data_IF_277080344072
#
_entry.id   IF_277080344072
#
_cell.length_a   1.000
_cell.length_b   1.000
_cell.length_c   1.000
_cell.angle_alpha   90.00
_cell.angle_beta   90.00
_cell.angle_gamma   90.00
#
_symmetry.space_group_name_H-M   'P 1'
#
loop_
_entity.id
_entity.type
_entity.pdbx_description
1 polymer ?
#
# COMPACT_ATOMS: atom_id res chain seq x y z
N UNK A 1 1.48 13.15 -16.19
CA UNK A 1 0.35 13.77 -16.85
C UNK A 1 0.58 13.18 -18.18
N UNK A 2 -0.72 13.23 -18.38
CA UNK A 2 -1.02 12.86 -20.06
C UNK A 2 -1.21 14.33 -20.83
N UNK A 3 -0.64 14.15 -22.27
CA UNK A 3 -0.89 15.63 -22.61
C UNK A 3 -2.31 15.30 -24.09
N UNK A 4 -3.04 16.42 -23.60
CA UNK A 4 -4.68 16.52 -24.39
C UNK A 4 -4.43 16.31 -26.15
N UNK A 5 -4.70 14.88 -27.16
CA UNK A 5 -4.63 14.49 -28.37
C UNK A 5 -5.20 15.94 -29.14
N UNK A 6 -6.00 16.84 -28.64
CA UNK A 6 -6.41 18.10 -29.59
C UNK A 6 -5.66 19.45 -29.23
N UNK A 7 -5.93 19.65 -28.09
CA UNK A 7 -4.85 21.08 -28.32
C UNK A 7 -3.66 21.09 -27.64
N UNK A 8 -3.15 19.45 -27.43
CA UNK A 8 -1.30 19.28 -26.74
C UNK A 8 -1.42 20.01 -25.34
N UNK A 9 -2.10 20.54 -24.65
CA UNK A 9 -1.95 21.27 -23.46
C UNK A 9 -1.95 20.14 -22.32
N UNK A 10 -1.87 20.00 -21.28
CA UNK A 10 -1.48 18.81 -19.74
C UNK A 10 -3.06 18.56 -19.68
N UNK A 11 -3.18 17.27 -19.42
CA UNK A 11 -4.32 17.13 -18.75
C UNK A 11 -4.36 15.82 -17.35
N UNK A 12 -4.97 16.03 -16.65
CA UNK A 12 -4.82 15.90 -15.11
C UNK A 12 -5.84 14.71 -14.99
N UNK A 13 -5.17 13.22 -14.50
CA UNK A 13 -5.76 12.24 -13.94
C UNK A 13 -7.19 12.63 -13.04
N UNK A 14 -8.59 12.13 -13.23
CA UNK A 14 -9.50 12.47 -11.81
C UNK A 14 -9.77 11.52 -11.56
N UNK A 15 -9.61 10.06 -12.18
CA UNK A 15 -10.30 8.90 -11.33
C UNK A 15 -9.30 7.87 -12.32
N UNK A 16 -9.45 6.53 -11.88
CA UNK A 16 -8.90 5.46 -12.19
C UNK A 16 -9.44 3.91 -11.71
N UNK A 17 -9.52 3.19 -12.55
CA UNK A 17 -10.30 1.74 -12.54
C UNK A 17 -9.14 0.80 -13.04
N UNK A 18 -8.83 0.06 -12.13
CA UNK A 18 -8.20 -1.52 -12.39
C UNK A 18 -9.25 -1.82 -13.27
N UNK A 19 -8.53 -2.63 -14.68
CA UNK A 19 -8.97 -3.44 -15.34
C UNK A 19 -8.86 -4.97 -15.23
N UNK A 20 -7.90 -5.34 -15.09
CA UNK A 20 -7.34 -6.28 -14.37
C UNK A 20 -5.83 -5.48 -13.12
N UNK A 21 -5.16 -6.92 -12.58
CA UNK A 21 -3.87 -6.58 -12.06
C UNK A 21 -2.64 -5.62 -12.43
N UNK A 22 -2.72 -5.67 -13.99
CA UNK A 22 -1.45 -5.19 -14.78
C UNK A 22 -2.27 -4.69 -15.50
N UNK A 23 -3.60 -4.12 -15.85
CA UNK A 23 -3.83 -2.70 -16.60
C UNK A 23 -4.89 -1.73 -16.12
N UNK A 24 -4.52 -0.65 -15.50
CA UNK A 24 -5.05 0.64 -15.04
C UNK A 24 -5.52 1.28 -16.39
N UNK A 25 -7.15 2.05 -16.15
CA UNK A 25 -7.64 2.62 -17.08
C UNK A 25 -8.06 3.93 -16.35
N UNK A 26 -7.61 5.17 -16.93
CA UNK A 26 -7.24 6.61 -16.47
C UNK A 26 -8.31 7.61 -16.82
N UNK A 27 -9.16 8.26 -16.31
CA UNK A 27 -9.35 9.27 -16.96
C UNK A 27 -8.99 10.58 -16.43
N UNK A 28 -9.28 11.27 -17.65
CA UNK A 28 -8.24 12.72 -18.00
C UNK A 28 -8.92 13.98 -18.63
N UNK A 29 -9.10 15.19 -17.56
CA UNK A 29 -9.09 15.85 -18.18
C UNK A 29 -8.68 17.02 -18.20
N UNK A 30 -8.75 17.75 -19.51
CA UNK A 30 -7.93 18.43 -19.78
C UNK A 30 -7.58 20.15 -19.46
N UNK A 31 -6.64 20.67 -18.76
CA UNK A 31 -6.25 21.72 -18.55
C UNK A 31 -6.83 23.23 -18.95
N UNK A 32 -7.01 23.32 -19.49
CA UNK A 32 -7.55 24.13 -20.87
C UNK A 32 -8.95 23.79 -20.96
N UNK A 33 -9.85 24.93 -20.14
CA UNK A 33 -10.79 25.51 -20.25
C UNK A 33 -11.92 25.35 -21.74
N UNK A 34 -11.35 25.68 -22.67
CA UNK A 34 -11.49 26.27 -23.66
C UNK A 34 -11.87 25.22 -24.42
N UNK A 35 -10.80 23.84 -24.15
CA UNK A 35 -10.64 22.76 -24.68
C UNK A 35 -12.08 21.57 -24.43
N UNK A 36 -11.77 21.65 -22.90
CA UNK A 36 -12.35 20.97 -22.06
C UNK A 36 -12.66 19.51 -21.82
N UNK A 37 -11.52 18.92 -23.08
CA UNK A 37 -11.91 17.58 -23.26
C UNK A 37 -11.60 16.43 -22.54
N UNK A 38 -12.26 15.53 -22.24
CA UNK A 38 -12.31 14.46 -21.63
C UNK A 38 -11.66 13.12 -22.19
N UNK A 39 -10.73 12.54 -21.81
CA UNK A 39 -10.67 10.99 -22.38
C UNK A 39 -10.10 10.02 -21.42
N UNK A 40 -10.06 8.92 -22.41
CA UNK A 40 -9.65 8.12 -21.49
C UNK A 40 -8.40 6.96 -21.73
N UNK A 41 -7.52 6.92 -21.25
CA UNK A 41 -6.40 6.22 -21.53
C UNK A 41 -5.99 4.52 -20.93
N UNK A 42 -5.55 3.34 -21.37
CA UNK A 42 -4.76 2.41 -20.72
C UNK A 42 -3.76 2.38 -20.43
N UNK A 43 -3.30 2.11 -18.86
CA UNK A 43 -1.99 1.94 -18.86
C UNK A 43 -2.03 0.47 -18.18
N UNK A 44 -0.81 -0.08 -19.07
CA UNK A 44 -0.57 -1.49 -18.66
C UNK A 44 1.06 -1.49 -18.45
N UNK A 45 1.32 -2.66 -17.19
CA UNK A 45 2.88 -2.96 -17.09
C UNK A 45 3.17 -4.15 -18.31
N UNK A 46 4.13 -3.66 -18.88
CA UNK A 46 4.62 -4.33 -20.52
C UNK A 46 5.66 -5.23 -19.71
N UNK A 47 6.96 -4.82 -19.13
CA UNK A 47 7.44 -6.08 -18.10
C UNK A 47 7.97 -5.18 -16.97
N UNK A 48 8.75 -6.24 -15.85
CA UNK A 48 9.21 -5.96 -14.62
C UNK A 48 10.42 -6.40 -15.08
N UNK A 49 11.29 -5.01 -15.07
CA UNK A 49 12.59 -4.99 -15.01
C UNK A 49 13.70 -5.76 -14.28
N UNK A 50 12.96 -5.40 -12.93
CA UNK A 50 13.59 -5.82 -12.30
C UNK A 50 12.66 -6.15 -10.66
N UNK A 51 12.23 -7.15 -10.24
CA UNK A 51 11.32 -7.60 -8.62
C UNK A 51 12.14 -7.26 -7.73
N UNK A 52 11.38 -6.36 -6.76
CA UNK A 52 11.80 -5.77 -5.13
C UNK A 52 12.37 -7.13 -4.85
N UNK A 53 13.24 -6.74 -3.83
CA UNK A 53 13.99 -7.39 -3.18
C UNK A 53 13.66 -8.51 -2.20
N UNK A 54 13.45 -9.70 -2.24
CA UNK A 54 12.88 -10.09 -1.08
C UNK A 54 13.26 -9.84 0.21
N UNK A 55 12.79 -9.38 1.04
CA UNK A 55 13.27 -9.26 2.49
C UNK A 55 13.10 -10.76 2.92
N UNK A 56 14.02 -10.72 3.30
CA UNK A 56 14.87 -11.65 4.36
C UNK A 56 13.92 -12.17 5.16
N UNK A 57 13.50 -13.07 5.71
CA UNK A 57 12.21 -13.12 7.04
C UNK A 57 13.33 -12.60 7.78
N UNK A 58 12.09 -11.87 9.23
CA UNK A 58 13.13 -11.32 10.34
C UNK A 58 13.14 -12.56 11.31
N UNK A 59 14.45 -12.58 10.95
CA UNK A 59 15.65 -13.38 12.12
C UNK A 59 14.63 -13.48 13.67
N UNK A 60 14.08 -14.84 14.16
CA UNK A 60 13.31 -14.89 15.02
C UNK A 60 14.67 -13.91 16.28
N UNK A 61 14.02 -12.82 16.69
CA UNK A 61 14.99 -12.57 18.13
C UNK A 61 14.83 -13.44 19.12
N UNK A 62 15.82 -14.26 19.92
CA UNK A 62 15.65 -14.99 20.46
C UNK A 62 15.32 -14.65 21.88
N UNK A 63 13.64 -15.31 21.83
CA UNK A 63 12.62 -14.55 22.90
C UNK A 63 13.16 -15.31 24.16
N UNK A 64 14.28 -13.84 24.89
CA UNK A 64 13.99 -14.13 26.25
C UNK A 64 13.09 -14.54 27.21
N UNK A 65 12.86 -15.58 27.82
CA UNK A 65 12.05 -16.21 28.91
C UNK A 65 11.78 -14.80 29.68
N UNK A 66 10.39 -14.66 30.06
CA UNK A 66 10.22 -13.49 30.62
C UNK A 66 10.68 -13.73 32.00
N UNK A 67 10.88 -12.76 32.90
CA UNK A 67 11.50 -12.95 34.59
C UNK A 67 10.22 -13.73 35.14
N UNK A 68 10.85 -14.65 36.12
CA UNK A 68 9.89 -15.36 37.18
C UNK A 68 9.01 -14.35 37.89
N UNK A 69 7.58 -13.78 37.60
CA UNK A 69 6.37 -13.59 38.34
C UNK A 69 7.24 -13.72 39.80
N UNK A 70 7.07 -13.05 40.74
CA UNK A 70 7.81 -13.00 42.24
C UNK A 70 6.27 -12.92 42.95
N UNK A 71 5.61 -14.09 43.20
CA UNK A 71 4.20 -14.44 43.70
C UNK A 71 4.81 -14.18 45.03
N UNK A 72 4.24 -13.01 45.79
CA UNK A 72 4.30 -12.27 47.38
C UNK A 72 3.33 -13.48 47.69
N UNK A 73 3.62 -14.82 48.90
CA UNK A 73 2.99 -15.37 49.54
C UNK A 73 2.20 -14.58 50.41
N UNK A 74 0.78 -15.07 49.74
CA UNK A 74 -0.04 -14.14 50.86
C UNK A 74 -1.12 -15.97 51.37
N UNK A 75 -0.63 -16.48 52.26
CA UNK A 75 -1.84 -17.62 52.22
C UNK A 75 -1.09 -17.92 53.90
N UNK A 76 -1.12 -16.74 55.20
CA UNK A 76 -0.72 -17.34 56.52
C UNK A 76 -2.08 -17.41 56.90
N UNK A 77 -2.41 -19.03 57.19
CA UNK A 77 -3.81 -19.21 57.70
C UNK A 77 -3.03 -20.28 58.43
N UNK A 78 -3.57 -19.87 59.74
CA UNK A 78 -3.50 -19.95 61.45
C UNK A 78 -4.01 -21.75 61.85
N UNK A 79 -4.50 -22.22 60.95
CA UNK A 79 -5.04 -23.79 61.48
C UNK A 79 -4.12 -24.64 61.35
N UNK A 80 -3.26 -24.29 62.19
CA UNK A 80 -2.73 -26.03 62.89
C UNK A 80 -3.48 -27.16 63.58
N UNK A 81 -3.20 -28.32 63.17
CA UNK A 81 -3.99 -29.23 64.49
C UNK A 81 -3.00 -29.67 65.53
#
# INVERSE_FOLDING_TARGET
>A
MMHCPFCKKSAHARTSRYLSENVKQRYHQCTNIECSATFRTIEAIDEVIRPPAEKAPPVAEPVTPPAPRKVQGCYSSPYRH
#
